data_IF_903689572694
#
_entry.id   IF_903689572694
#
_cell.length_a   1.000
_cell.length_b   1.000
_cell.length_c   1.000
_cell.angle_alpha   90.00
_cell.angle_beta   90.00
_cell.angle_gamma   90.00
#
_symmetry.space_group_name_H-M   'P 1'
#
loop_
_entity.id
_entity.type
_entity.pdbx_description
1 polymer ?
#
# COMPACT_ATOMS: atom_id res chain seq x y z
N UNK A 1 22.89 -22.51 -17.59
CA UNK A 1 23.42 -21.20 -17.17
C UNK A 1 21.96 -20.45 -17.10
N UNK A 2 20.96 -19.80 -16.35
CA UNK A 2 20.01 -19.41 -16.39
C UNK A 2 20.25 -18.33 -16.56
N UNK A 3 19.83 -17.49 -17.39
CA UNK A 3 20.50 -15.79 -17.47
C UNK A 3 19.46 -15.20 -16.05
N UNK A 4 20.21 -15.04 -15.64
CA UNK A 4 19.33 -14.10 -14.21
C UNK A 4 19.00 -12.99 -14.91
N UNK A 5 17.62 -12.48 -15.12
CA UNK A 5 17.37 -11.96 -15.84
C UNK A 5 17.01 -10.75 -14.80
N UNK A 6 17.78 -9.10 -15.43
CA UNK A 6 17.80 -8.41 -14.25
C UNK A 6 16.98 -7.72 -13.99
N UNK A 7 16.38 -6.93 -12.37
CA UNK A 7 15.37 -6.50 -12.05
C UNK A 7 15.06 -5.60 -12.45
N UNK A 8 14.16 -4.66 -13.08
CA UNK A 8 14.13 -3.41 -13.96
C UNK A 8 14.82 -2.24 -13.27
N UNK A 9 15.31 -1.25 -13.52
CA UNK A 9 15.91 -0.83 -13.32
C UNK A 9 14.71 0.21 -12.37
N UNK A 10 15.19 1.05 -11.21
CA UNK A 10 13.98 2.40 -10.55
C UNK A 10 13.90 3.70 -11.70
N UNK A 11 12.19 3.85 -11.43
CA UNK A 11 12.20 5.06 -12.62
C UNK A 11 13.46 6.31 -11.71
N UNK A 12 13.74 7.18 -12.92
CA UNK A 12 14.42 8.62 -12.63
C UNK A 12 13.90 9.38 -11.48
N UNK A 13 14.94 9.41 -11.10
CA UNK A 13 14.52 11.23 -10.25
C UNK A 13 13.80 10.81 -8.61
N UNK A 14 13.77 9.31 -8.27
CA UNK A 14 13.41 8.62 -7.27
C UNK A 14 14.42 8.94 -6.09
N UNK A 15 13.89 9.52 -4.73
CA UNK A 15 15.18 9.58 -3.31
C UNK A 15 15.40 8.36 -2.82
N UNK A 16 15.60 8.10 -1.71
CA UNK A 16 15.99 6.49 -0.84
C UNK A 16 15.19 6.00 -0.45
N UNK A 17 14.17 6.81 -0.40
CA UNK A 17 12.43 5.71 0.27
C UNK A 17 12.01 5.32 -0.83
N UNK A 18 11.69 6.19 -1.78
CA UNK A 18 11.47 5.40 -3.21
C UNK A 18 11.64 4.23 -3.87
N UNK A 19 13.24 4.59 -3.79
CA UNK A 19 13.90 3.90 -4.85
C UNK A 19 14.60 2.33 -3.67
N UNK A 20 14.38 2.01 -2.44
CA UNK A 20 13.91 1.22 -1.81
C UNK A 20 12.79 0.13 -1.54
N UNK A 21 11.76 1.51 -2.05
CA UNK A 21 10.39 0.54 -2.07
C UNK A 21 10.39 -0.17 -3.54
N UNK A 22 10.86 0.47 -4.39
CA UNK A 22 11.07 0.11 -5.85
C UNK A 22 11.78 -1.19 -5.80
N UNK A 23 12.62 -1.49 -5.12
CA UNK A 23 13.91 -2.48 -5.19
C UNK A 23 12.75 -3.64 -4.61
N UNK A 24 12.70 -3.48 -3.48
CA UNK A 24 12.10 -4.44 -2.67
C UNK A 24 10.72 -5.26 -3.53
N UNK A 25 9.90 -4.19 -4.08
CA UNK A 25 8.91 -4.94 -5.25
C UNK A 25 9.57 -5.50 -6.63
N UNK A 26 10.33 -5.07 -6.98
CA UNK A 26 10.60 -5.62 -8.38
C UNK A 26 11.44 -6.67 -8.29
N UNK A 27 12.50 -6.95 -6.75
CA UNK A 27 12.92 -8.16 -6.71
C UNK A 27 12.28 -9.53 -6.83
N UNK A 28 10.76 -9.51 -5.79
CA UNK A 28 9.93 -10.45 -5.84
C UNK A 28 8.80 -10.48 -6.73
N UNK A 29 8.19 -9.22 -7.23
CA UNK A 29 7.03 -9.54 -8.13
C UNK A 29 7.39 -8.79 -9.57
N UNK A 30 6.94 -10.00 -10.24
CA UNK A 30 6.87 -9.51 -12.04
C UNK A 30 5.52 -8.50 -12.00
N UNK A 31 5.65 -7.37 -12.13
CA UNK A 31 4.76 -6.15 -12.69
C UNK A 31 4.29 -6.07 -14.13
N UNK A 32 2.98 -6.42 -14.02
CA UNK A 32 2.15 -5.62 -15.58
C UNK A 32 2.13 -4.11 -15.45
N UNK A 33 2.05 -3.45 -16.73
CA UNK A 33 2.47 -2.12 -16.92
C UNK A 33 1.24 -1.47 -15.92
N UNK A 34 0.23 -1.79 -15.67
CA UNK A 34 -0.74 -0.90 -14.54
C UNK A 34 -0.11 -0.81 -13.22
N UNK A 35 0.55 -2.10 -12.44
CA UNK A 35 0.61 -2.08 -11.22
C UNK A 35 1.98 -0.98 -11.07
N UNK A 36 3.14 -1.53 -12.13
CA UNK A 36 4.60 -0.77 -12.49
C UNK A 36 4.02 0.79 -12.39
N UNK A 37 3.23 1.31 -13.24
CA UNK A 37 2.82 2.74 -13.10
C UNK A 37 2.28 2.73 -11.45
N UNK A 38 1.39 2.15 -10.58
CA UNK A 38 0.82 2.25 -9.73
C UNK A 38 2.55 2.56 -8.94
N UNK A 39 2.92 1.77 -8.64
CA UNK A 39 4.23 1.39 -7.76
C UNK A 39 4.78 2.43 -8.18
N UNK A 40 5.51 3.17 -9.54
CA UNK A 40 5.95 4.83 -9.61
C UNK A 40 5.32 5.55 -8.93
N UNK A 41 3.90 5.55 -8.65
CA UNK A 41 3.07 7.07 -7.74
C UNK A 41 3.89 6.53 -6.36
N UNK A 42 3.79 5.22 -5.80
CA UNK A 42 3.80 4.61 -4.43
C UNK A 42 4.91 5.51 -4.25
N UNK A 43 6.13 5.03 -4.91
CA UNK A 43 7.52 5.54 -5.07
C UNK A 43 7.79 6.89 -4.77
N UNK A 44 7.20 7.78 -5.40
CA UNK A 44 7.09 8.80 -5.26
C UNK A 44 6.76 9.27 -4.47
N UNK A 45 5.10 9.03 -3.98
CA UNK A 45 4.93 9.06 -2.51
C UNK A 45 5.26 9.03 -1.37
N UNK A 46 6.36 7.83 -1.36
CA UNK A 46 7.37 7.94 -0.52
C UNK A 46 8.64 8.92 0.00
N UNK A 47 8.77 8.95 -1.15
CA UNK A 47 9.87 10.04 -0.76
C UNK A 47 9.44 11.96 -0.43
N UNK A 48 8.36 11.79 -1.14
CA UNK A 48 7.65 12.90 -0.69
C UNK A 48 7.62 13.06 0.65
N UNK A 49 6.58 12.14 1.15
CA UNK A 49 6.35 11.69 2.82
C UNK A 49 7.86 11.95 3.67
N UNK A 50 8.83 11.09 3.18
CA UNK A 50 9.82 11.52 4.17
C UNK A 50 10.78 12.79 3.87
N UNK A 51 10.20 13.64 2.96
CA UNK A 51 10.85 15.29 2.83
C UNK A 51 9.75 15.95 3.98
N UNK A 52 8.57 15.29 3.93
CA UNK A 52 7.49 16.42 5.11
C UNK A 52 7.71 15.71 6.15
N UNK A 53 8.47 14.99 6.42
CA UNK A 53 8.54 13.70 8.08
C UNK A 53 9.55 14.43 8.21
N UNK A 54 10.68 14.60 7.65
CA UNK A 54 12.15 15.44 7.96
C UNK A 54 11.87 16.66 8.47
N UNK A 55 11.20 17.29 7.29
CA UNK A 55 10.79 19.16 7.79
C UNK A 55 9.71 19.47 9.26
N UNK A 56 8.80 18.28 9.26
CA UNK A 56 8.13 18.30 10.19
C UNK A 56 9.07 18.32 11.70
N UNK A 57 9.69 17.01 11.82
CA UNK A 57 10.65 16.84 12.45
C UNK A 57 11.54 18.01 12.98
N UNK A 58 11.49 18.86 12.44
CA UNK A 58 12.15 19.97 12.73
C UNK A 58 11.46 21.52 12.98
N UNK A 59 10.37 21.39 13.20
CA UNK A 59 9.03 22.31 13.27
C UNK A 59 8.23 22.00 14.56
N UNK A 60 7.85 23.09 15.25
CA UNK A 60 7.07 22.92 16.53
C UNK A 60 5.38 22.21 15.67
N UNK A 61 5.16 21.25 17.36
CA UNK A 61 3.86 20.34 16.78
C UNK A 61 2.16 21.85 16.06
N UNK A 62 2.62 22.82 16.64
CA UNK A 62 1.62 23.86 16.72
C UNK A 62 2.51 25.25 16.58
N UNK A 63 1.51 25.84 15.63
CA UNK A 63 1.69 26.85 15.05
C UNK A 63 0.52 28.20 15.38
N UNK A 64 1.31 29.48 15.44
CA UNK A 64 0.10 30.73 15.76
C UNK A 64 -0.49 31.00 14.32
N UNK A 65 -1.84 30.54 14.59
CA UNK A 65 -3.02 30.85 13.56
C UNK A 65 -2.71 32.52 13.08
N UNK A 66 -3.70 33.10 12.34
CA UNK A 66 -3.62 34.14 11.85
C UNK A 66 -4.24 35.33 12.70
N UNK A 67 -5.20 34.82 13.24
CA UNK A 67 -5.72 35.37 14.61
C UNK A 67 -4.97 35.38 16.63
N UNK A 68 -3.85 34.94 16.53
CA UNK A 68 -2.95 34.52 17.50
C UNK A 68 -3.45 33.00 17.94
N UNK A 69 -5.08 32.21 18.09
CA UNK A 69 -5.38 31.51 18.65
C UNK A 69 -4.23 29.92 17.89
N UNK A 70 -3.54 28.70 19.25
CA UNK A 70 -2.95 27.91 18.55
C UNK A 70 -3.74 27.02 17.75
N UNK A 71 -2.88 26.39 16.82
CA UNK A 71 -3.30 25.38 16.34
C UNK A 71 -2.18 24.51 15.82
N UNK A 72 -2.62 23.11 15.39
CA UNK A 72 -2.18 22.14 14.61
C UNK A 72 -1.01 22.38 13.38
N UNK A 73 0.18 21.76 13.56
CA UNK A 73 1.08 22.68 12.14
C UNK A 73 0.31 22.00 10.70
N UNK A 74 0.72 22.90 9.77
CA UNK A 74 -0.20 22.45 8.10
C UNK A 74 0.28 21.38 7.97
N UNK A 75 1.68 21.05 8.18
CA UNK A 75 2.14 19.80 7.44
C UNK A 75 1.58 18.39 8.38
N UNK A 76 1.35 18.80 9.83
CA UNK A 76 0.68 17.11 9.95
C UNK A 76 -0.37 16.77 9.37
N UNK A 77 -1.39 17.56 8.56
CA UNK A 77 -2.74 17.52 8.02
C UNK A 77 -1.47 16.26 6.17
N UNK A 78 -0.54 17.04 5.75
CA UNK A 78 0.00 16.66 4.71
C UNK A 78 0.87 15.39 4.57
N UNK A 79 1.19 14.94 6.16
CA UNK A 79 1.97 13.82 6.29
C UNK A 79 0.89 12.54 6.30
N UNK A 80 -0.46 13.00 7.20
CA UNK A 80 -1.44 12.24 7.11
C UNK A 80 -2.03 11.89 5.72
N UNK A 81 -2.53 12.92 5.02
CA UNK A 81 -2.80 12.74 3.53
C UNK A 81 -1.50 11.80 2.60
N UNK A 82 -0.55 12.06 2.39
CA UNK A 82 0.57 11.72 2.13
C UNK A 82 0.52 9.58 2.83
N UNK A 83 0.50 9.79 4.17
CA UNK A 83 0.42 8.39 4.36
C UNK A 83 -0.71 7.49 4.07
N UNK A 84 -2.09 7.75 4.04
CA UNK A 84 -3.03 7.69 3.67
C UNK A 84 -2.85 6.83 2.47
N UNK A 85 -2.55 7.86 1.64
CA UNK A 85 -2.26 7.78 -0.30
C UNK A 85 -1.70 6.80 -0.51
N UNK A 86 0.29 6.41 -0.08
CA UNK A 86 0.31 5.59 -0.13
C UNK A 86 0.12 4.14 0.29
N UNK A 87 -0.97 4.12 1.40
CA UNK A 87 -1.57 2.75 1.82
C UNK A 87 -2.34 2.42 0.57
N UNK A 88 -3.24 3.17 -0.10
CA UNK A 88 -4.13 3.24 -0.83
C UNK A 88 -3.34 1.87 -2.18
N UNK A 89 -2.24 3.14 -2.65
CA UNK A 89 -1.33 2.60 -3.63
C UNK A 89 -1.20 1.49 -3.50
N UNK A 90 -0.81 1.03 -2.20
CA UNK A 90 0.02 -0.12 -1.79
C UNK A 90 -1.23 -0.92 -1.96
N UNK A 91 -2.20 -0.86 -1.32
CA UNK A 91 -3.24 -2.31 -1.42
C UNK A 91 -3.66 -2.45 -3.08
N UNK A 92 -3.51 -1.10 -3.53
CA UNK A 92 -4.02 -0.96 -5.32
C UNK A 92 -2.75 -2.09 -6.28
N UNK A 93 -1.69 -2.55 -5.51
CA UNK A 93 -1.30 -3.33 -6.48
C UNK A 93 -1.47 -4.64 -6.38
N UNK A 94 -2.39 -4.82 -4.85
CA UNK A 94 -2.86 -6.10 -4.92
C UNK A 94 -1.99 -7.52 -4.59
N UNK A 95 -0.70 -7.02 -4.31
CA UNK A 95 0.30 -8.04 -4.59
C UNK A 95 -0.24 -9.14 -3.91
N UNK A 96 0.01 -10.61 -4.37
CA UNK A 96 -0.19 -12.23 -3.35
C UNK A 96 0.87 -12.05 -2.38
N UNK A 97 0.71 -12.51 -1.06
CA UNK A 97 1.31 -13.06 0.21
C UNK A 97 1.52 -14.03 -0.12
N UNK A 98 2.56 -14.72 0.71
CA UNK A 98 3.74 -15.88 0.32
C UNK A 98 2.62 -16.83 0.56
N UNK A 99 2.54 -17.81 -1.04
CA UNK A 99 1.56 -19.16 -0.72
C UNK A 99 0.37 -18.77 -1.71
N UNK A 100 0.44 -17.69 -2.14
CA UNK A 100 -0.67 -16.94 -2.71
C UNK A 100 -0.82 -17.14 -4.26
N UNK A 101 -1.88 -17.84 -5.11
CA UNK A 101 -1.64 -17.89 -6.50
C UNK A 101 -1.78 -16.02 -7.14
N UNK A 102 -2.87 -15.66 -6.36
CA UNK A 102 -3.01 -14.39 -7.25
C UNK A 102 -3.22 -13.60 -6.10
N UNK A 103 -2.76 -12.28 -6.19
CA UNK A 103 -3.11 -11.00 -5.37
C UNK A 103 -4.25 -10.81 -5.00
N UNK A 104 -4.55 -9.80 -4.40
CA UNK A 104 -5.91 -8.97 -4.39
C UNK A 104 -6.10 -7.94 -3.20
N UNK A 105 -6.47 -7.01 -3.92
CA UNK A 105 -6.98 -5.87 -2.67
C UNK A 105 -7.57 -6.00 -1.48
N UNK A 106 -7.29 -5.18 -0.35
CA UNK A 106 -8.22 -5.56 0.64
C UNK A 106 -10.09 -5.95 0.66
N UNK A 107 -10.13 -5.23 0.11
CA UNK A 107 -11.43 -5.33 -0.37
C UNK A 107 -11.78 -6.71 -0.89
N UNK A 108 -11.36 -7.25 -1.71
CA UNK A 108 -11.61 -8.20 -2.67
C UNK A 108 -11.19 -9.30 -1.80
N UNK A 109 -10.44 -9.41 -0.88
CA UNK A 109 -10.02 -10.58 0.58
C UNK A 109 -10.82 -10.57 1.48
N UNK A 110 -11.30 -9.25 1.80
CA UNK A 110 -12.85 -9.41 2.70
C UNK A 110 -14.06 -9.94 1.72
N UNK A 111 -14.04 -9.48 0.56
CA UNK A 111 -15.62 -10.49 -0.37
C UNK A 111 -14.98 -11.72 0.06
N UNK A 112 -13.73 -12.04 -0.62
CA UNK A 112 -13.52 -13.84 -0.83
C UNK A 112 -13.99 -14.83 0.60
N UNK A 113 -13.47 -13.85 1.42
CA UNK A 113 -13.69 -14.79 2.58
C UNK A 113 -14.89 -14.42 3.81
N UNK A 114 -15.82 -13.82 3.43
CA UNK A 114 -17.02 -13.68 3.68
C UNK A 114 -18.32 -14.43 2.72
N UNK A 115 -17.74 -14.43 1.34
CA UNK A 115 -18.54 -15.10 0.49
C UNK A 115 -18.05 -16.58 0.99
N UNK A 116 -16.57 -17.73 1.66
CA UNK A 116 -15.92 -19.22 1.87
C UNK A 116 -17.15 -19.10 3.33
N UNK A 117 -17.05 -18.03 3.82
CA UNK A 117 -17.64 -18.09 5.70
C UNK A 117 -19.38 -18.96 4.78
N UNK A 118 -19.70 -18.07 4.47
CA UNK A 118 -21.36 -18.49 4.09
C UNK A 118 -21.67 -19.59 2.94
N UNK A 119 -20.81 -19.97 2.50
CA UNK A 119 -20.59 -21.30 1.58
C UNK A 119 -20.63 -22.94 2.86
N UNK A 120 -19.59 -22.28 3.79
CA UNK A 120 -19.25 -22.80 4.64
C UNK A 120 -20.60 -23.41 5.88
N UNK A 121 -21.51 -22.23 6.13
CA UNK A 121 -22.66 -22.48 7.01
C UNK A 121 -23.23 -22.84 6.18
N UNK A 122 -23.59 -23.15 4.62
CA UNK A 122 -24.85 -23.25 4.10
C UNK A 122 -24.48 -25.46 3.76
N UNK A 123 -23.07 -24.89 3.26
CA UNK A 123 -22.73 -27.00 3.82
C UNK A 123 -23.10 -27.40 5.22
N UNK A 124 -22.76 -26.88 6.11
CA UNK A 124 -23.13 -27.03 7.49
C UNK A 124 -24.67 -26.99 7.78
N UNK A 125 -25.51 -25.89 6.85
CA UNK A 125 -27.00 -26.67 7.29
C UNK A 125 -27.18 -27.95 6.09
N UNK A 126 -26.85 -27.70 5.39
CA UNK A 126 -27.43 -29.07 4.29
C UNK A 126 -26.82 -30.03 4.63
N UNK A 127 -25.47 -30.38 5.29
CA UNK A 127 -25.46 -31.42 6.15
C UNK A 127 -26.07 -31.88 7.06
N UNK A 128 -26.59 -31.23 7.43
CA UNK A 128 -27.64 -31.56 8.93
C UNK A 128 -29.12 -32.04 8.30
N UNK A 129 -29.26 -31.94 7.05
CA UNK A 129 -30.71 -32.38 6.97
C UNK A 129 -30.88 -33.29 6.35
N UNK A 130 -30.12 -33.95 5.76
CA UNK A 130 -29.69 -35.33 4.75
C UNK A 130 -30.09 -36.66 5.66
N UNK A 131 -30.06 -36.29 7.25
CA UNK A 131 -30.22 -37.52 7.95
C UNK A 131 -31.11 -37.57 8.80
N UNK A 132 -32.46 -38.10 8.21
CA UNK A 132 -33.60 -38.36 8.44
C UNK A 132 -34.71 -39.11 7.64
#
# INVERSE_FOLDING_TARGET
>A
MDEIEQPPAAPAGLGEAGAALWADVVEVFELETAERRTLEQACRTADELERLAEQLRAEPLVVPGSMGQVRAHPLLAEVRAHRLLLGRLLDELALPHEGEDAGKTPRQRQASEAARVRWDLERARMGRGGAA
#
